data_IF_212602956040
#
_entry.id   IF_212602956040
#
_cell.length_a   1.000
_cell.length_b   1.000
_cell.length_c   1.000
_cell.angle_alpha   90.00
_cell.angle_beta   90.00
_cell.angle_gamma   90.00
#
_symmetry.space_group_name_H-M   'P 1'
#
loop_
_entity.id
_entity.type
_entity.pdbx_description
1 polymer ?
#
# COMPACT_ATOMS: atom_id res chain seq x y z
N UNK A 1 -44.01 -4.48 -22.01
CA UNK A 1 -43.30 -3.37 -21.09
C UNK A 1 -42.59 -4.45 -20.33
N UNK A 2 -41.22 -4.82 -20.70
CA UNK A 2 -40.31 -5.32 -20.23
C UNK A 2 -39.54 -4.77 -18.86
N UNK A 3 -40.00 -5.01 -17.85
CA UNK A 3 -39.66 -4.53 -16.29
C UNK A 3 -37.98 -5.19 -15.87
N UNK A 4 -36.99 -4.60 -15.96
CA UNK A 4 -36.01 -5.09 -15.69
C UNK A 4 -35.83 -5.18 -14.19
N UNK A 5 -35.81 -6.60 -13.34
CA UNK A 5 -35.53 -6.37 -12.12
C UNK A 5 -34.10 -7.02 -11.89
N UNK A 6 -33.63 -6.02 -10.94
CA UNK A 6 -31.91 -6.40 -10.65
C UNK A 6 -31.80 -6.70 -9.21
N UNK A 7 -31.36 -8.24 -8.82
CA UNK A 7 -31.27 -8.04 -7.35
C UNK A 7 -29.82 -8.40 -6.98
N UNK A 8 -29.35 -8.20 -6.45
CA UNK A 8 -27.62 -8.52 -5.85
C UNK A 8 -28.09 -9.42 -4.38
N UNK A 9 -27.41 -10.75 -4.71
CA UNK A 9 -27.21 -11.18 -3.36
C UNK A 9 -25.45 -11.32 -3.12
N UNK A 10 -25.17 -11.04 -1.97
CA UNK A 10 -23.69 -11.17 -1.30
C UNK A 10 -22.95 -12.79 -1.10
N UNK A 11 -22.06 -13.32 -2.02
CA UNK A 11 -21.74 -14.71 -2.31
C UNK A 11 -21.38 -14.93 -0.63
N UNK A 12 -21.34 -14.57 0.02
CA UNK A 12 -21.02 -15.24 1.22
C UNK A 12 -23.08 -16.02 1.90
N UNK A 13 -24.22 -15.79 1.00
CA UNK A 13 -25.32 -15.81 1.32
C UNK A 13 -25.32 -17.08 0.51
N UNK A 14 -24.43 -17.75 -0.07
CA UNK A 14 -24.92 -18.45 -1.33
C UNK A 14 -24.47 -19.81 -0.65
N UNK A 15 -25.06 -20.59 -0.74
CA UNK A 15 -25.14 -22.10 -0.28
C UNK A 15 -24.79 -23.16 -1.32
N UNK A 16 -25.08 -23.05 -2.44
CA UNK A 16 -24.85 -23.68 -3.34
C UNK A 16 -23.51 -23.33 -4.14
N UNK A 17 -22.99 -24.78 -4.20
CA UNK A 17 -21.43 -24.66 -5.32
C UNK A 17 -21.44 -25.63 -6.36
N UNK A 18 -20.76 -25.16 -7.48
CA UNK A 18 -20.38 -26.04 -8.03
C UNK A 18 -19.25 -26.88 -8.01
N UNK A 19 -19.52 -28.61 -8.06
CA UNK A 19 -18.47 -29.61 -6.83
C UNK A 19 -17.43 -29.53 -7.89
N UNK A 20 -17.43 -29.67 -9.21
CA UNK A 20 -15.94 -29.52 -9.98
C UNK A 20 -15.18 -28.03 -9.88
N UNK A 21 -15.65 -26.83 -10.26
CA UNK A 21 -15.32 -25.99 -9.55
C UNK A 21 -14.38 -25.63 -8.13
N UNK A 22 -15.42 -26.14 -7.26
CA UNK A 22 -14.83 -26.22 -5.80
C UNK A 22 -13.32 -27.23 -5.95
N UNK A 23 -13.48 -27.84 -6.10
CA UNK A 23 -12.58 -29.50 -6.71
C UNK A 23 -11.01 -28.67 -7.26
N UNK A 24 -11.23 -27.89 -8.50
CA UNK A 24 -10.27 -27.62 -9.11
C UNK A 24 -9.90 -26.23 -8.35
N UNK A 25 -10.35 -25.24 -7.85
CA UNK A 25 -9.89 -24.30 -6.45
C UNK A 25 -9.19 -24.52 -5.56
N UNK A 26 -9.33 -26.57 -4.59
CA UNK A 26 -9.06 -26.98 -3.61
C UNK A 26 -7.79 -27.46 -4.13
N UNK A 27 -7.47 -28.08 -5.24
CA UNK A 27 -6.20 -28.29 -6.03
C UNK A 27 -5.34 -27.18 -6.65
N UNK A 28 -5.78 -25.88 -6.88
CA UNK A 28 -5.00 -24.85 -7.26
C UNK A 28 -4.61 -24.17 -5.70
N UNK A 29 -4.95 -24.59 -5.10
CA UNK A 29 -4.94 -23.64 -3.41
C UNK A 29 -3.94 -24.79 -2.57
N UNK A 30 -4.20 -26.29 -2.97
CA UNK A 30 -2.69 -26.97 -2.17
C UNK A 30 -1.58 -26.71 -2.94
N UNK A 31 -1.57 -26.56 -4.72
CA UNK A 31 -0.24 -25.96 -4.93
C UNK A 31 0.22 -24.77 -4.45
N UNK A 32 -0.56 -23.62 -4.65
CA UNK A 32 0.31 -22.80 -3.51
C UNK A 32 0.46 -23.27 -2.07
N UNK A 33 0.07 -23.61 -1.66
CA UNK A 33 0.13 -24.01 -0.03
C UNK A 33 1.94 -24.85 0.15
N UNK A 34 1.82 -25.60 -0.83
CA UNK A 34 3.20 -26.60 -0.86
C UNK A 34 4.05 -25.62 -1.09
N UNK A 35 3.83 -24.61 -2.35
CA UNK A 35 4.89 -23.53 -2.95
C UNK A 35 5.30 -22.87 -2.40
N UNK A 36 4.00 -21.87 -1.47
CA UNK A 36 4.70 -20.62 -0.33
C UNK A 36 4.30 -20.51 0.92
N UNK A 37 3.65 -21.86 1.11
CA UNK A 37 3.09 -21.75 2.65
C UNK A 37 4.38 -22.15 3.24
N UNK A 38 5.66 -22.66 3.05
CA UNK A 38 6.87 -22.13 4.44
C UNK A 38 7.03 -20.79 5.11
N UNK A 39 6.42 -21.32 6.05
CA UNK A 39 7.46 -20.54 7.49
C UNK A 39 8.67 -19.88 7.37
N UNK A 40 8.94 -18.65 7.22
CA UNK A 40 10.60 -18.18 7.17
C UNK A 40 11.25 -16.98 8.10
N UNK A 41 9.91 -16.77 8.55
CA UNK A 41 9.90 -15.77 9.48
C UNK A 41 8.86 -15.61 10.78
N UNK A 42 9.08 -14.75 11.43
CA UNK A 42 7.80 -14.21 12.88
C UNK A 42 7.72 -13.15 13.46
N UNK A 43 6.53 -13.18 13.02
CA UNK A 43 6.18 -11.17 14.02
C UNK A 43 5.81 -11.80 15.35
N UNK A 44 5.73 -10.87 16.47
CA UNK A 44 5.09 -10.68 17.60
C UNK A 44 4.06 -9.79 17.60
N UNK A 45 3.88 -9.21 16.69
CA UNK A 45 3.40 -7.95 17.22
C UNK A 45 2.30 -8.23 15.55
N UNK A 46 0.79 -8.05 15.58
CA UNK A 46 0.14 -7.91 14.35
C UNK A 46 0.87 -6.99 13.49
N UNK A 47 0.94 -6.90 11.87
CA UNK A 47 1.38 -5.62 11.00
C UNK A 47 0.29 -5.02 10.20
N UNK A 48 -0.38 -3.85 10.65
CA UNK A 48 -1.51 -3.23 10.08
C UNK A 48 -1.48 -2.95 8.62
N UNK A 49 -2.10 -4.17 7.85
CA UNK A 49 -2.30 -3.47 6.41
C UNK A 49 -3.58 -3.27 6.13
N UNK A 50 -4.78 -2.88 6.64
CA UNK A 50 -5.69 -2.01 6.37
C UNK A 50 -5.85 -0.81 5.57
N UNK A 51 -6.83 -0.57 5.14
CA UNK A 51 -6.98 0.71 4.41
C UNK A 51 -7.24 1.90 5.10
N UNK A 52 -8.13 1.39 5.82
CA UNK A 52 -8.96 3.02 6.79
C UNK A 52 -9.65 2.17 7.76
N UNK A 53 -9.34 2.95 9.02
CA UNK A 53 -7.95 3.87 9.60
C UNK A 53 -6.61 2.96 9.21
N UNK A 54 -5.71 3.19 8.26
CA UNK A 54 -4.10 2.63 8.28
C UNK A 54 -3.59 3.06 6.63
N UNK A 55 -2.97 2.60 5.99
CA UNK A 55 -1.91 2.75 4.74
C UNK A 55 -2.58 3.54 3.98
N UNK A 56 -3.75 3.91 3.90
CA UNK A 56 -4.27 4.78 3.14
C UNK A 56 -4.51 6.33 3.55
N UNK A 57 -4.71 6.44 4.89
CA UNK A 57 -4.88 7.61 6.14
C UNK A 57 -3.91 8.11 6.93
N UNK A 58 -2.92 6.98 7.32
CA UNK A 58 -1.95 7.40 8.19
C UNK A 58 -1.00 6.34 8.15
N UNK A 59 0.13 6.39 9.40
CA UNK A 59 1.53 5.50 8.78
C UNK A 59 0.78 4.02 9.56
N UNK A 60 1.65 3.01 9.05
CA UNK A 60 1.45 1.56 9.90
C UNK A 60 2.72 1.05 9.91
N UNK A 61 2.74 0.31 10.93
CA UNK A 61 4.15 -0.37 11.09
C UNK A 61 3.99 -1.74 10.26
N UNK A 62 3.45 -1.79 9.24
CA UNK A 62 3.76 -2.68 8.18
C UNK A 62 3.72 -1.83 7.07
N UNK A 63 3.74 -0.43 6.52
CA UNK A 63 4.24 0.78 6.14
C UNK A 63 5.48 0.63 6.11
N UNK A 64 5.81 0.99 7.26
CA UNK A 64 7.21 1.26 7.99
C UNK A 64 8.21 -0.19 7.59
N UNK A 65 7.87 -1.25 7.92
CA UNK A 65 8.14 -2.63 7.79
C UNK A 65 8.99 -2.54 5.95
N UNK A 66 7.90 -2.36 5.26
CA UNK A 66 8.15 -2.14 3.95
C UNK A 66 8.89 -1.35 3.35
N UNK A 67 8.79 0.17 3.75
CA UNK A 67 9.41 1.06 3.39
C UNK A 67 11.65 0.75 3.95
N UNK A 68 11.32 0.04 5.33
CA UNK A 68 12.73 -0.22 5.76
C UNK A 68 13.24 -1.51 4.87
N UNK A 69 12.39 -2.35 4.31
CA UNK A 69 13.20 -3.24 3.70
C UNK A 69 13.18 -2.78 2.04
N UNK A 70 12.47 -1.69 1.47
CA UNK A 70 13.14 -0.98 0.46
C UNK A 70 14.40 -0.79 0.94
N UNK A 71 15.02 0.08 1.37
CA UNK A 71 15.91 0.74 2.12
C UNK A 71 17.17 -0.20 2.20
N UNK A 72 16.86 -1.41 2.92
CA UNK A 72 18.16 -2.21 3.03
C UNK A 72 17.78 -3.29 1.40
N UNK A 73 17.32 -3.38 0.96
CA UNK A 73 16.91 -3.83 -0.27
C UNK A 73 17.88 -2.97 -1.14
N UNK A 74 17.92 -1.88 -1.26
CA UNK A 74 18.84 -0.96 -1.86
C UNK A 74 20.32 -0.89 -1.55
N UNK A 75 20.57 -0.99 -0.05
CA UNK A 75 21.62 -1.09 0.07
C UNK A 75 22.65 -2.31 -0.30
N UNK A 76 21.62 -3.77 0.17
CA UNK A 76 22.13 -4.81 -0.13
C UNK A 76 22.67 -4.55 -1.84
N UNK A 77 22.04 -4.23 -2.74
CA UNK A 77 22.20 -3.90 -3.74
C UNK A 77 23.73 -2.46 -4.44
N UNK A 78 24.19 -2.36 -3.32
CA UNK A 78 25.34 -1.23 -3.16
C UNK A 78 25.17 -0.19 -3.19
N UNK A 79 23.33 0.75 -3.12
CA UNK A 79 23.60 1.41 -3.30
C UNK A 79 23.36 2.25 -2.18
N UNK A 80 23.65 2.94 -1.18
CA UNK A 80 23.06 3.74 -0.48
C UNK A 80 21.43 4.75 -0.83
N UNK A 81 20.94 5.06 -0.10
CA UNK A 81 19.89 5.38 0.09
C UNK A 81 19.69 6.58 1.38
N UNK A 82 18.63 7.60 1.58
CA UNK A 82 18.54 8.41 2.78
C UNK A 82 17.30 7.68 3.00
N UNK A 83 16.23 7.69 1.95
CA UNK A 83 15.03 7.27 2.56
C UNK A 83 13.95 6.07 1.00
N UNK A 84 12.98 5.79 1.97
CA UNK A 84 12.14 4.97 1.07
C UNK A 84 10.39 5.45 1.06
N UNK A 85 9.79 5.35 -0.07
CA UNK A 85 8.72 5.73 -0.10
C UNK A 85 7.75 4.53 -0.86
N UNK A 86 6.69 4.52 -0.45
CA UNK A 86 5.57 3.56 -1.33
C UNK A 86 4.44 3.68 -0.97
N UNK A 87 3.11 3.65 -2.06
CA UNK A 87 2.11 4.15 -1.59
C UNK A 87 1.08 2.90 -1.33
N UNK A 88 0.36 3.53 -0.28
CA UNK A 88 -0.52 2.82 0.88
C UNK A 88 -1.63 1.86 0.14
N UNK A 89 -1.72 1.94 -1.41
CA UNK A 89 -2.83 1.14 -1.82
C UNK A 89 -2.21 0.12 -2.81
N UNK A 90 -0.67 0.09 -2.49
CA UNK A 90 0.28 -0.95 -2.76
C UNK A 90 -0.13 -1.99 -1.69
N UNK A 91 -0.48 -1.89 -0.19
CA UNK A 91 -0.05 -2.77 0.69
C UNK A 91 -1.77 -3.16 0.39
N UNK A 92 -1.72 -4.64 0.79
CA UNK A 92 -3.34 -5.24 0.27
C UNK A 92 -3.76 -6.02 1.69
N UNK A 93 -3.20 -6.81 2.52
CA UNK A 93 -3.40 -7.00 3.49
C UNK A 93 -2.96 -7.32 5.00
N UNK A 94 -3.03 -7.24 6.03
CA UNK A 94 -2.63 -7.42 7.29
C UNK A 94 -2.04 -8.72 7.62
N UNK A 95 -0.74 -8.55 8.63
CA UNK A 95 -0.11 -10.27 8.56
C UNK A 95 -0.69 -10.30 10.07
N UNK A 96 -1.13 -11.33 10.38
CA UNK A 96 -1.63 -11.25 11.71
C UNK A 96 -0.08 -11.62 12.79
N UNK A 97 -0.36 -11.61 14.04
CA UNK A 97 0.81 -11.96 15.08
C UNK A 97 1.06 -13.90 14.86
N UNK A 98 2.65 -14.07 14.87
CA UNK A 98 2.89 -15.39 14.47
C UNK A 98 3.74 -15.69 13.29
N UNK A 99 3.87 -17.21 12.79
CA UNK A 99 3.98 -17.38 11.87
C UNK A 99 4.08 -16.21 10.34
N UNK A 100 5.30 -15.85 9.46
CA UNK A 100 5.11 -15.68 7.93
C UNK A 100 5.72 -16.44 7.03
N UNK A 101 4.74 -15.98 6.03
CA UNK A 101 5.05 -17.03 4.90
C UNK A 101 5.24 -16.79 3.32
N UNK A 102 6.14 -16.80 2.63
CA UNK A 102 5.87 -16.45 1.31
C UNK A 102 4.67 -16.07 0.76
N UNK A 103 3.44 -17.07 1.17
CA UNK A 103 1.66 -16.66 0.76
C UNK A 103 1.68 -15.11 1.35
N UNK A 104 1.54 -14.67 2.83
CA UNK A 104 1.78 -14.01 3.17
C UNK A 104 1.85 -12.62 2.57
N UNK A 105 3.39 -12.86 2.44
CA UNK A 105 3.98 -11.26 1.52
C UNK A 105 3.55 -11.47 0.26
N UNK A 106 3.54 -12.12 -0.64
CA UNK A 106 2.61 -12.24 -1.90
C UNK A 106 1.29 -11.78 -2.02
N UNK A 107 0.39 -12.06 -0.47
CA UNK A 107 -1.07 -11.60 -0.49
C UNK A 107 -0.66 -9.74 -0.29
N UNK A 108 0.29 -9.77 0.95
CA UNK A 108 0.41 -7.99 1.26
C UNK A 108 0.39 -7.15 -0.14
N UNK A 109 1.60 -7.45 -1.14
CA UNK A 109 2.30 -6.66 -1.76
C UNK A 109 1.71 -7.95 -3.52
N UNK A 110 1.08 -7.78 -3.80
CA UNK A 110 0.67 -9.01 -5.12
C UNK A 110 0.79 -8.11 -6.53
N UNK A 111 1.47 -6.39 -6.48
CA UNK A 111 1.26 -6.25 -8.09
C UNK A 111 3.18 -6.54 -8.65
N UNK A 112 3.92 -7.54 -8.23
CA UNK A 112 5.50 -7.55 -8.04
C UNK A 112 6.21 -6.63 -8.71
N UNK A 113 5.83 -5.28 -7.77
CA UNK A 113 6.48 -3.81 -8.00
C UNK A 113 8.07 -4.04 -8.09
N UNK A 114 8.93 -3.63 -8.68
CA UNK A 114 10.15 -3.26 -8.34
C UNK A 114 10.69 -1.70 -7.88
N UNK A 115 12.10 -2.20 -7.05
CA UNK A 115 12.14 -1.24 -6.73
C UNK A 115 12.99 -0.26 -7.93
N UNK A 116 13.01 0.85 -7.68
CA UNK A 116 13.40 1.96 -8.63
C UNK A 116 14.18 2.88 -7.12
N UNK A 117 15.12 3.51 -7.88
CA UNK A 117 16.09 4.71 -6.75
C UNK A 117 16.36 6.02 -7.48
N UNK A 118 15.54 6.57 -7.53
CA UNK A 118 16.10 8.42 -7.84
C UNK A 118 16.93 8.89 -6.92
N UNK A 119 17.13 10.21 -7.55
CA UNK A 119 17.65 11.34 -6.96
C UNK A 119 16.98 12.59 -7.31
N UNK A 120 16.35 12.99 -6.08
CA UNK A 120 15.84 13.97 -6.32
C UNK A 120 15.97 15.38 -5.12
N UNK A 121 15.30 16.61 -5.77
CA UNK A 121 15.50 17.18 -4.33
C UNK A 121 14.70 17.52 -3.28
N UNK A 122 15.03 18.23 -2.33
CA UNK A 122 14.06 18.39 -0.93
C UNK A 122 12.28 19.02 -1.38
N UNK A 123 12.96 19.70 -2.27
CA UNK A 123 11.68 20.34 -2.84
C UNK A 123 10.63 19.43 -3.71
N UNK A 124 11.27 18.83 -4.67
CA UNK A 124 10.78 17.95 -5.54
C UNK A 124 9.80 16.68 -4.34
N UNK A 125 10.75 16.16 -3.47
CA UNK A 125 10.08 14.70 -2.22
C UNK A 125 8.72 16.04 -1.37
N UNK A 126 8.94 17.64 -1.07
CA UNK A 126 7.92 17.92 -0.34
C UNK A 126 6.58 18.01 -1.48
N UNK A 127 7.24 18.69 -2.44
CA UNK A 127 5.70 18.12 -3.50
C UNK A 127 5.18 16.92 -3.75
N UNK A 128 5.88 15.97 -3.96
CA UNK A 128 5.57 14.54 -3.85
C UNK A 128 4.91 14.45 -2.63
N UNK A 129 4.72 14.51 -1.63
CA UNK A 129 4.28 14.29 -0.28
C UNK A 129 2.84 15.48 -0.09
N UNK A 130 3.11 16.45 -0.59
CA UNK A 130 1.76 17.58 -0.90
C UNK A 130 0.95 17.21 -1.78
N UNK A 131 1.73 16.42 -2.72
CA UNK A 131 0.78 15.96 -4.07
C UNK A 131 -0.24 14.75 -3.47
N UNK A 132 0.51 13.84 -2.64
CA UNK A 132 0.31 11.99 -2.55
C UNK A 132 -0.98 12.46 -1.15
N UNK A 133 -0.98 13.23 -0.37
CA UNK A 133 -1.69 13.70 0.85
C UNK A 133 -2.77 14.97 0.90
N UNK A 134 -3.31 14.64 -0.77
CA UNK A 134 -4.00 15.79 -1.12
C UNK A 134 -5.32 15.84 -0.29
N UNK A 135 -5.76 14.93 0.19
CA UNK A 135 -7.20 14.81 0.29
C UNK A 135 -7.23 14.43 1.67
N UNK A 136 -6.26 13.68 2.40
CA UNK A 136 -5.94 13.35 3.85
C UNK A 136 -6.71 14.55 4.79
N UNK A 137 -7.79 13.96 5.58
CA UNK A 137 -7.60 12.34 5.76
C UNK A 137 -8.54 11.40 5.18
N UNK A 138 -9.03 11.93 4.13
CA UNK A 138 -9.72 11.10 3.43
C UNK A 138 -8.90 9.93 2.84
N UNK A 139 -9.31 8.96 2.85
CA UNK A 139 -8.35 7.62 2.28
C UNK A 139 -7.92 7.59 0.84
N UNK A 140 -7.12 7.26 0.29
CA UNK A 140 -6.26 7.66 -0.66
C UNK A 140 -5.57 6.63 -1.42
N UNK A 141 -4.98 5.86 -2.35
CA UNK A 141 -4.47 4.85 -2.49
C UNK A 141 -2.68 5.32 -2.89
N UNK A 142 -2.72 6.53 -3.17
CA UNK A 142 -1.67 7.38 -3.13
C UNK A 142 -0.92 7.74 -1.28
N UNK A 143 -1.45 7.49 -0.85
CA UNK A 143 -0.99 7.85 0.65
C UNK A 143 0.43 7.78 0.89
N UNK A 144 1.39 8.03 1.31
CA UNK A 144 2.78 7.68 1.58
C UNK A 144 3.39 7.00 2.67
N UNK A 145 3.24 5.50 2.48
CA UNK A 145 4.67 5.08 3.74
C UNK A 145 5.94 4.85 3.64
N UNK A 146 6.55 5.23 4.27
CA UNK A 146 7.55 6.26 4.16
C UNK A 146 8.50 5.48 4.98
N UNK A 147 10.21 5.25 4.90
CA UNK A 147 11.21 4.89 6.12
C UNK A 147 12.31 6.56 5.42
N UNK A 148 13.01 6.70 6.65
CA UNK A 148 13.84 7.65 6.76
C UNK A 148 13.09 9.19 6.31
N UNK A 149 12.09 9.60 6.34
CA UNK A 149 11.37 10.64 6.05
C UNK A 149 10.47 10.80 7.58
N UNK A 150 10.53 11.65 8.20
CA UNK A 150 9.59 12.16 9.16
C UNK A 150 9.00 13.61 8.80
N UNK A 151 7.47 13.72 8.48
CA UNK A 151 6.78 14.68 8.30
C UNK A 151 5.37 14.75 8.96
N UNK A 152 4.63 15.87 9.54
CA UNK A 152 3.46 16.57 9.34
C UNK A 152 2.32 16.88 8.29
N UNK A 153 1.24 16.28 8.05
CA UNK A 153 -0.10 17.08 7.62
C UNK A 153 -0.87 17.62 8.36
N UNK A 154 -0.95 18.83 7.63
CA UNK A 154 -1.83 20.14 8.76
C UNK A 154 -3.21 19.50 7.91
N UNK A 155 -4.53 19.11 8.44
CA UNK A 155 -5.32 18.75 7.54
C UNK A 155 -6.05 20.11 7.71
N UNK A 156 -6.10 20.84 8.34
CA UNK A 156 -6.98 21.89 8.50
C UNK A 156 -6.77 22.99 7.29
N UNK A 157 -5.90 23.02 6.42
CA UNK A 157 -5.93 23.58 5.11
C UNK A 157 -6.35 22.50 4.25
N UNK A 158 -7.07 23.90 3.54
CA UNK A 158 -6.88 23.06 2.06
C UNK A 158 -5.97 22.79 0.99
N UNK A 159 -6.09 21.83 0.26
CA UNK A 159 -4.64 21.70 -1.21
C UNK A 159 -5.35 22.64 -2.03
N UNK A 160 -4.07 23.13 -2.32
CA UNK A 160 -3.91 24.15 -3.32
C UNK A 160 -3.36 23.47 -4.72
N UNK A 161 -4.74 23.00 -5.57
CA UNK A 161 -4.59 22.30 -6.19
C UNK A 161 -3.86 22.85 -8.20
N UNK A 162 -2.82 22.74 -8.24
CA UNK A 162 -2.01 23.10 -9.54
C UNK A 162 -2.58 22.40 -10.90
N UNK A 163 -1.53 21.97 -11.39
CA UNK A 163 -1.87 21.08 -12.73
C UNK A 163 -1.34 19.79 -12.89
N UNK A 164 -2.08 19.55 -13.47
CA UNK A 164 -2.32 17.69 -13.44
C UNK A 164 -0.33 17.29 -14.35
N UNK A 165 -0.25 16.16 -13.53
CA UNK A 165 1.01 15.64 -13.90
C UNK A 165 0.51 14.69 -14.92
N UNK A 166 1.76 15.09 -16.06
CA UNK A 166 2.01 13.86 -17.49
C UNK A 166 1.60 12.63 -17.19
N UNK A 167 0.45 12.07 -17.81
CA UNK A 167 0.14 10.66 -17.91
C UNK A 167 0.00 9.99 -16.38
N UNK A 168 -0.38 11.32 -15.53
CA UNK A 168 -1.40 10.46 -14.31
C UNK A 168 -2.48 11.07 -14.25
N UNK A 169 -3.16 10.90 -12.93
CA UNK A 169 -4.75 11.02 -12.63
C UNK A 169 -4.64 11.98 -11.59
N UNK A 170 -3.24 12.63 -10.79
CA UNK A 170 -2.78 13.14 -9.54
C UNK A 170 -2.48 14.90 -10.27
N UNK A 171 -2.58 15.55 -9.62
CA UNK A 171 -2.68 17.25 -9.87
C UNK A 171 -1.31 18.02 -8.85
N UNK A 172 -0.42 18.70 -9.25
CA UNK A 172 0.72 19.07 -8.45
C UNK A 172 0.22 20.48 -7.47
N UNK A 173 0.73 20.45 -6.72
CA UNK A 173 0.27 21.19 -5.46
C UNK A 173 0.46 22.70 -6.47
N UNK A 174 0.13 23.86 -6.86
CA UNK A 174 0.04 25.45 -7.15
C UNK A 174 1.30 25.98 -5.51
N UNK A 175 0.90 25.81 -4.70
CA UNK A 175 1.95 25.91 -3.25
C UNK A 175 1.56 24.82 -2.35
N UNK A 176 2.79 24.85 -1.79
CA UNK A 176 2.90 24.08 -0.27
C UNK A 176 2.22 24.58 0.78
N UNK A 177 1.47 24.05 1.04
CA UNK A 177 0.43 24.35 2.25
C UNK A 177 0.15 23.44 3.57
N UNK A 178 0.73 22.07 3.01
CA UNK A 178 -0.29 21.46 3.95
C UNK A 178 0.80 19.97 4.63
N UNK A 179 1.89 20.10 3.90
CA UNK A 179 3.31 18.74 4.42
C UNK A 179 4.31 19.98 5.33
N UNK A 180 4.48 19.74 5.95
CA UNK A 180 6.18 19.78 6.67
C UNK A 180 6.71 18.97 6.43
N UNK A 181 8.20 18.87 5.99
CA UNK A 181 9.17 17.45 6.21
C UNK A 181 10.06 18.08 7.86
N UNK A 182 10.23 17.12 9.21
CA UNK A 182 10.68 17.30 9.63
C UNK A 182 12.60 17.21 9.72
N UNK A 183 12.52 15.72 8.93
CA UNK A 183 13.76 14.53 8.81
C UNK A 183 13.92 14.40 7.66
N UNK A 184 15.35 14.03 7.47
CA UNK A 184 15.20 13.04 6.25
C UNK A 184 16.92 12.65 6.20
#
# INVERSE_FOLDING_TARGET
DGTITTATTPVADLTATDADVAARAAKIQAEIDKEYGTVFAKTEVALNGEKEPGNRTEETNLGDLICDALVWGAEREGTEVDAAVTNGGGIRASIAAGDITKKDINTVLPFGNTLSIVKVTGAELLEALEASTYCTPTSIGGFPQVSGIEFTVDTTKAYDQGEQYPGSTYYGPKSIQRVTIETV
#
